data_IF_421214921809
#
_entry.id   IF_421214921809
#
_cell.length_a   1.000
_cell.length_b   1.000
_cell.length_c   1.000
_cell.angle_alpha   90.00
_cell.angle_beta   90.00
_cell.angle_gamma   90.00
#
_symmetry.space_group_name_H-M   'P 1'
#
loop_
_entity.id
_entity.type
_entity.pdbx_description
1 polymer ?
#
# COMPACT_ATOMS: atom_id res chain seq x y z
N UNK A 1 -9.45 -20.95 3.64
CA UNK A 1 -9.36 -19.24 4.15
C UNK A 1 -8.11 -18.94 3.03
N UNK A 2 -8.69 -18.57 1.66
CA UNK A 2 -7.10 -17.97 0.75
C UNK A 2 -7.49 -16.69 1.38
N UNK A 3 -6.02 -16.10 1.65
CA UNK A 3 -6.11 -14.76 1.17
C UNK A 3 -6.03 -14.08 0.03
N UNK A 4 -7.01 -12.89 -0.32
CA UNK A 4 -6.60 -12.55 -1.80
C UNK A 4 -6.16 -10.95 -1.89
N UNK A 5 -5.45 -10.52 -3.05
CA UNK A 5 -4.63 -9.76 -3.39
C UNK A 5 -6.17 -8.88 -3.44
N UNK A 6 -5.80 -7.25 -2.56
CA UNK A 6 -7.47 -6.33 -3.02
C UNK A 6 -6.63 -5.06 -3.08
N UNK A 7 -7.15 -4.46 -3.41
CA UNK A 7 -6.77 -2.89 -3.32
C UNK A 7 -6.95 -2.32 -1.66
N UNK A 8 -5.92 -1.30 -1.56
CA UNK A 8 -5.72 -0.84 -0.09
C UNK A 8 -7.36 -0.24 -0.01
N UNK A 9 -8.01 0.03 1.46
CA UNK A 9 -9.29 0.22 1.46
C UNK A 9 -8.94 1.57 1.51
N UNK A 10 -9.91 2.67 1.60
CA UNK A 10 -10.23 3.89 1.44
C UNK A 10 -9.30 4.83 2.81
N UNK A 11 -10.07 4.24 4.05
CA UNK A 11 -9.42 4.51 5.49
C UNK A 11 -8.47 4.97 5.63
N UNK A 12 -7.08 4.37 4.84
CA UNK A 12 -5.47 4.47 4.81
C UNK A 12 -5.14 5.28 4.03
N UNK A 13 -5.68 5.93 3.26
CA UNK A 13 -5.80 7.47 2.15
C UNK A 13 -5.31 8.41 3.32
N UNK A 14 -3.98 9.01 3.21
CA UNK A 14 -3.76 10.43 4.36
C UNK A 14 -3.51 11.38 2.84
N UNK A 15 -3.83 12.39 2.96
CA UNK A 15 -4.11 13.52 1.91
C UNK A 15 -2.81 14.48 1.99
N UNK A 16 -2.27 14.32 3.08
CA UNK A 16 -1.13 15.54 3.82
C UNK A 16 -0.24 14.93 4.28
N UNK A 17 1.04 14.51 4.06
CA UNK A 17 2.30 13.94 4.73
C UNK A 17 3.28 14.86 4.27
N UNK A 18 3.76 16.00 5.39
CA UNK A 18 5.03 16.76 5.15
C UNK A 18 6.02 16.40 4.97
N UNK A 19 6.46 16.79 3.60
CA UNK A 19 7.62 15.79 2.86
C UNK A 19 9.26 16.32 3.21
N UNK A 20 9.32 17.11 4.27
CA UNK A 20 10.22 17.55 5.50
C UNK A 20 10.88 15.75 5.53
N UNK A 21 12.04 16.42 6.20
CA UNK A 21 13.03 15.59 6.94
C UNK A 21 12.42 14.84 8.03
N UNK A 22 11.33 14.47 8.61
CA UNK A 22 10.70 14.17 9.81
C UNK A 22 9.69 13.05 8.92
N UNK A 23 9.75 12.50 7.65
CA UNK A 23 9.01 11.94 6.83
C UNK A 23 8.69 10.38 7.75
N UNK A 24 9.32 10.16 8.47
CA UNK A 24 9.23 8.61 9.20
C UNK A 24 8.96 8.46 9.82
N UNK A 25 9.04 9.36 10.92
CA UNK A 25 8.28 9.89 12.22
C UNK A 25 6.62 10.09 11.88
N UNK A 26 6.56 10.89 10.88
CA UNK A 26 4.85 11.05 10.97
C UNK A 26 4.11 10.10 10.26
N UNK A 27 4.97 9.33 9.20
CA UNK A 27 4.82 7.87 8.56
C UNK A 27 4.15 6.98 9.72
N UNK A 28 4.93 6.80 10.53
CA UNK A 28 4.88 5.90 11.91
C UNK A 28 3.86 6.55 12.43
N UNK A 29 3.27 7.94 13.23
CA UNK A 29 2.72 8.19 13.69
C UNK A 29 0.88 8.43 13.22
N UNK A 30 0.74 8.67 11.59
CA UNK A 30 -0.29 8.41 11.12
C UNK A 30 -0.75 7.01 11.44
N UNK A 31 -0.10 6.57 10.91
CA UNK A 31 0.04 4.82 10.89
C UNK A 31 -0.74 4.14 12.33
N UNK A 32 0.41 4.68 13.22
CA UNK A 32 -0.36 4.55 14.55
C UNK A 32 -1.69 4.51 14.69
N UNK A 33 -2.05 5.76 14.33
CA UNK A 33 -3.31 6.52 14.86
C UNK A 33 -4.78 5.93 13.86
N UNK A 34 -4.22 5.39 12.62
CA UNK A 34 -5.29 4.59 11.74
C UNK A 34 -5.15 3.13 12.28
N UNK A 35 -4.29 2.72 13.61
CA UNK A 35 -4.19 1.52 13.46
C UNK A 35 -3.35 0.83 12.88
N UNK A 36 -2.88 1.07 11.58
CA UNK A 36 -2.07 0.58 10.47
C UNK A 36 -0.63 -0.03 10.63
N UNK A 37 -0.58 -0.79 10.93
CA UNK A 37 1.17 -1.65 10.39
C UNK A 37 1.90 -0.84 9.65
N UNK A 38 1.97 -0.18 9.12
CA UNK A 38 2.88 0.87 7.97
C UNK A 38 3.89 1.09 8.19
N UNK A 39 4.79 0.84 7.52
CA UNK A 39 6.02 1.57 7.30
C UNK A 39 6.27 2.44 6.21
N UNK A 40 5.24 2.35 5.04
CA UNK A 40 6.00 3.15 4.21
C UNK A 40 4.59 3.84 3.48
N UNK A 41 4.89 5.10 3.31
CA UNK A 41 3.41 5.73 2.26
C UNK A 41 3.71 6.20 0.77
N UNK A 42 2.94 5.50 -0.07
CA UNK A 42 2.62 6.10 -1.32
C UNK A 42 2.30 7.33 -1.91
N UNK A 43 3.32 8.60 -2.16
CA UNK A 43 3.37 9.31 -2.91
C UNK A 43 1.77 9.44 -4.45
N UNK A 44 2.39 8.55 -4.88
CA UNK A 44 0.96 8.14 -6.22
C UNK A 44 -0.66 7.94 -5.94
N UNK A 45 -0.66 7.26 -4.38
CA UNK A 45 -1.91 7.21 -4.23
C UNK A 45 -2.34 7.59 -3.03
N UNK A 46 -1.61 8.56 -2.55
CA UNK A 46 -1.51 8.98 -0.93
C UNK A 46 -2.15 8.56 -0.07
N UNK A 47 -1.25 7.15 0.49
CA UNK A 47 -1.65 5.97 1.34
C UNK A 47 -0.77 5.95 2.05
N UNK A 48 -0.83 5.45 3.00
CA UNK A 48 0.48 4.61 3.85
C UNK A 48 0.15 2.89 3.36
N UNK A 49 1.15 2.56 3.20
CA UNK A 49 1.31 1.31 2.73
C UNK A 49 1.19 0.32 3.87
N UNK A 50 0.14 -0.68 4.05
CA UNK A 50 0.48 -1.71 5.37
C UNK A 50 1.54 -2.83 4.77
N UNK A 51 1.94 -3.62 5.97
CA UNK A 51 2.77 -4.79 5.37
C UNK A 51 2.65 -5.22 4.04
N UNK A 52 3.12 -5.72 3.65
CA UNK A 52 2.86 -6.80 2.54
C UNK A 52 1.98 -6.15 1.18
N UNK A 53 1.68 -4.80 1.35
CA UNK A 53 1.13 -4.06 0.14
C UNK A 53 2.54 -2.93 -0.82
N UNK A 54 1.86 -3.52 -2.15
CA UNK A 54 2.89 -3.19 -3.11
C UNK A 54 2.23 -2.37 -4.08
N UNK A 55 3.24 -0.76 -4.27
CA UNK A 55 2.28 -0.35 -5.67
C UNK A 55 2.44 -0.95 -7.15
N UNK A 56 1.56 -1.20 -7.69
CA UNK A 56 1.49 -1.72 -8.74
C UNK A 56 1.47 -0.57 -10.03
N UNK A 57 2.48 -0.46 -10.75
CA UNK A 57 2.83 0.78 -11.67
C UNK A 57 2.12 0.45 -13.23
N UNK A 58 1.50 -0.78 -13.14
CA UNK A 58 0.89 -1.46 -14.28
C UNK A 58 -0.57 -0.93 -13.64
N UNK A 59 -1.00 -1.70 -12.94
CA UNK A 59 -2.20 -1.15 -12.36
C UNK A 59 -2.66 0.61 -11.49
N UNK A 60 -1.59 0.91 -11.60
CA UNK A 60 -1.67 2.39 -10.94
C UNK A 60 -2.49 2.49 -9.53
N UNK A 61 -2.53 1.79 -9.15
CA UNK A 61 -2.81 1.39 -7.59
C UNK A 61 -2.01 0.49 -6.94
N UNK A 62 -2.21 1.00 -5.06
CA UNK A 62 -1.85 0.03 -4.54
C UNK A 62 -2.21 -0.88 -3.87
N UNK A 63 -1.79 -2.37 -3.74
CA UNK A 63 -2.76 -3.50 -3.85
C UNK A 63 -2.01 -3.98 -2.05
N UNK A 64 -2.34 -4.73 -1.49
CA UNK A 64 -2.28 -5.41 -0.49
C UNK A 64 -2.43 -6.66 -0.92
N UNK A 65 -1.13 -7.78 0.07
CA UNK A 65 -0.62 -8.87 -0.29
C UNK A 65 -0.66 -9.03 -1.79
N UNK A 66 0.09 -8.19 -2.40
CA UNK A 66 0.42 -8.53 -3.76
C UNK A 66 1.62 -8.94 -3.96
N UNK A 67 1.88 -9.89 -4.92
CA UNK A 67 3.08 -10.74 -4.83
C UNK A 67 3.92 -10.23 -6.32
N UNK A 68 3.32 -10.50 -7.48
CA UNK A 68 3.44 -9.71 -8.72
C UNK A 68 2.41 -9.11 -9.65
N UNK A 69 2.18 -8.89 -10.80
CA UNK A 69 2.23 -8.29 -11.79
C UNK A 69 2.51 -9.46 -12.63
N UNK A 70 1.29 -10.20 -13.38
CA UNK A 70 1.86 -11.03 -14.32
C UNK A 70 1.31 -10.65 -15.62
N UNK A 71 2.07 -9.86 -16.70
CA UNK A 71 1.26 -9.50 -17.86
C UNK A 71 0.91 -10.70 -18.97
N UNK A 72 1.11 -11.76 -18.90
CA UNK A 72 1.14 -12.77 -19.55
C UNK A 72 -0.62 -13.94 -19.04
N UNK A 73 -0.46 -13.64 -17.75
CA UNK A 73 -1.64 -14.45 -17.30
C UNK A 73 -2.97 -13.38 -16.99
N UNK A 74 -2.66 -11.98 -17.75
CA UNK A 74 -3.50 -10.73 -17.45
C UNK A 74 -4.10 -10.43 -16.17
N UNK A 75 -3.24 -11.29 -15.04
CA UNK A 75 -4.12 -11.29 -13.51
C UNK A 75 -3.57 -10.29 -13.18
N UNK A 76 -4.60 -9.27 -12.51
CA UNK A 76 -4.35 -8.12 -11.56
C UNK A 76 -3.50 -7.87 -10.31
N UNK A 77 -3.38 -9.09 -9.74
CA UNK A 77 -2.73 -9.56 -8.87
C UNK A 77 -2.50 -11.32 -8.21
N UNK A 78 -1.69 -11.98 -8.66
CA UNK A 78 -1.75 -13.07 -8.17
C UNK A 78 -1.31 -13.02 -6.83
N UNK A 79 -1.38 -13.95 -5.91
CA UNK A 79 -1.19 -14.61 -4.71
C UNK A 79 -0.04 -15.63 -4.56
N UNK A 80 0.87 -16.09 -5.14
CA UNK A 80 1.35 -17.22 -4.84
C UNK A 80 2.94 -16.89 -3.79
N UNK A 81 3.05 -18.12 -3.11
CA UNK A 81 3.65 -18.33 -2.17
C UNK A 81 5.38 -18.53 -2.45
#
# INVERSE_FOLDING_TARGET
MFAVAQPIPKEYQVDEIDDGEARSMEVRRRAAKLNVFSVNYCNSCRVLKPLRAHHCKICRRCILRMDHHCPLLQVKYRLYY
#
